data_IF_394496649974
#
_entry.id   IF_394496649974
#
_cell.length_a   1.000
_cell.length_b   1.000
_cell.length_c   1.000
_cell.angle_alpha   90.00
_cell.angle_beta   90.00
_cell.angle_gamma   90.00
#
_symmetry.space_group_name_H-M   'P 1'
#
loop_
_entity.id
_entity.type
_entity.pdbx_description
1 polymer ?
#
# COMPACT_ATOMS: atom_id res chain seq x y z
N UNK A 1 -51.18 -19.45 4.90
CA UNK A 1 -51.95 -18.64 5.51
C UNK A 1 -53.33 -19.71 5.15
N UNK A 2 -53.69 -19.12 3.92
CA UNK A 2 -55.72 -19.42 3.50
C UNK A 2 -55.52 -21.05 3.28
N UNK A 3 -54.50 -22.06 3.08
CA UNK A 3 -54.75 -23.32 3.39
C UNK A 3 -55.02 -24.30 4.52
N UNK A 4 -54.21 -23.26 5.66
CA UNK A 4 -54.43 -23.50 7.42
C UNK A 4 -55.41 -23.37 7.27
N UNK A 5 -56.20 -21.94 7.53
CA UNK A 5 -57.94 -21.25 7.64
C UNK A 5 -58.38 -22.50 7.44
N UNK A 6 -58.51 -23.07 6.04
CA UNK A 6 -59.17 -23.80 5.33
C UNK A 6 -59.31 -25.06 6.06
N UNK A 7 -57.85 -25.50 6.16
CA UNK A 7 -57.84 -26.95 7.31
C UNK A 7 -58.88 -26.98 8.92
N UNK A 8 -58.91 -25.90 9.09
CA UNK A 8 -58.82 -25.36 10.20
C UNK A 8 -60.89 -25.11 10.33
N UNK A 9 -61.09 -24.69 9.57
CA UNK A 9 -62.86 -24.88 8.92
C UNK A 9 -63.43 -25.90 8.97
N UNK A 10 -62.54 -26.80 7.88
CA UNK A 10 -63.03 -28.40 7.78
C UNK A 10 -62.91 -29.13 8.91
N UNK A 11 -62.10 -28.94 9.81
CA UNK A 11 -61.97 -29.93 10.91
C UNK A 11 -62.78 -29.72 11.83
N UNK A 12 -63.17 -28.25 12.13
CA UNK A 12 -64.16 -27.48 13.22
C UNK A 12 -65.60 -27.83 12.20
N UNK A 13 -65.81 -28.36 11.20
CA UNK A 13 -67.14 -28.47 10.50
C UNK A 13 -67.53 -29.62 11.12
N UNK A 14 -67.34 -30.92 11.84
CA UNK A 14 -67.84 -32.33 12.00
C UNK A 14 -68.44 -33.15 10.65
N UNK A 15 -68.44 -32.55 9.16
CA UNK A 15 -68.51 -33.23 8.57
C UNK A 15 -67.45 -34.47 7.88
N UNK A 16 -66.53 -34.66 8.41
CA UNK A 16 -65.46 -35.65 8.30
C UNK A 16 -64.75 -35.77 9.53
N UNK A 17 -64.22 -36.99 9.14
CA UNK A 17 -62.76 -37.86 10.91
C UNK A 17 -61.77 -36.16 10.67
N UNK A 18 -61.44 -36.03 11.62
CA UNK A 18 -60.45 -35.74 11.69
C UNK A 18 -58.81 -35.97 10.63
N UNK A 19 -58.82 -37.58 10.68
CA UNK A 19 -57.58 -38.58 9.94
C UNK A 19 -58.03 -37.72 8.69
N UNK A 20 -59.45 -37.91 8.06
CA UNK A 20 -59.28 -37.63 6.60
C UNK A 20 -58.83 -36.21 6.44
N UNK A 21 -59.36 -35.00 6.93
CA UNK A 21 -59.37 -34.05 7.11
C UNK A 21 -57.87 -34.28 6.95
N UNK A 22 -56.92 -34.37 7.78
CA UNK A 22 -55.60 -34.40 7.43
C UNK A 22 -54.35 -35.53 6.33
N UNK A 23 -55.35 -36.05 5.96
CA UNK A 23 -54.91 -37.13 4.86
C UNK A 23 -55.21 -36.52 3.37
N UNK A 24 -56.20 -35.45 3.57
CA UNK A 24 -56.62 -34.59 2.11
C UNK A 24 -55.83 -33.12 2.22
N UNK A 25 -55.38 -32.80 3.49
CA UNK A 25 -54.32 -31.75 3.51
C UNK A 25 -52.95 -32.14 3.26
N UNK A 26 -52.66 -33.21 3.28
CA UNK A 26 -51.13 -33.97 3.18
C UNK A 26 -50.34 -33.78 4.50
N UNK A 27 -51.21 -33.08 5.52
CA UNK A 27 -50.64 -33.36 6.93
C UNK A 27 -50.48 -34.71 8.21
N UNK A 28 -49.43 -34.43 8.58
CA UNK A 28 -49.76 -35.64 10.04
C UNK A 28 -50.49 -34.99 10.72
N UNK A 29 -51.72 -36.21 11.40
CA UNK A 29 -52.34 -35.81 12.88
C UNK A 29 -51.79 -34.95 13.79
N UNK A 30 -51.10 -34.88 14.03
CA UNK A 30 -49.81 -34.31 15.33
C UNK A 30 -49.76 -32.78 14.69
N UNK A 31 -49.16 -32.70 13.29
CA UNK A 31 -49.23 -31.09 12.60
C UNK A 31 -50.74 -30.30 12.63
N UNK A 32 -52.10 -31.38 12.64
CA UNK A 32 -53.26 -31.02 12.87
C UNK A 32 -53.45 -31.03 13.79
N UNK A 33 -53.47 -31.43 14.95
CA UNK A 33 -53.55 -30.81 16.35
C UNK A 33 -52.92 -29.89 17.08
N UNK A 34 -51.73 -29.56 16.79
CA UNK A 34 -51.01 -28.45 16.80
C UNK A 34 -51.37 -27.28 16.14
N UNK A 35 -52.15 -27.37 15.03
CA UNK A 35 -53.13 -26.31 14.83
C UNK A 35 -53.68 -25.86 14.98
N UNK A 36 -54.99 -26.51 15.55
CA UNK A 36 -56.49 -26.51 15.97
C UNK A 36 -55.97 -25.78 17.44
N UNK A 37 -55.28 -26.19 18.28
CA UNK A 37 -54.55 -25.68 19.76
C UNK A 37 -53.87 -24.16 19.32
N UNK A 38 -53.00 -24.08 18.36
CA UNK A 38 -52.96 -22.90 18.29
C UNK A 38 -54.32 -21.57 17.64
N UNK A 39 -55.00 -22.12 16.86
CA UNK A 39 -56.44 -21.37 16.93
C UNK A 39 -57.33 -21.25 17.78
N UNK A 40 -57.45 -22.30 18.51
CA UNK A 40 -58.21 -22.32 19.62
C UNK A 40 -57.49 -21.62 21.11
N UNK A 41 -56.39 -21.09 20.96
CA UNK A 41 -55.34 -20.08 21.90
C UNK A 41 -55.36 -18.25 21.12
N UNK A 42 -55.04 -18.59 20.20
CA UNK A 42 -55.11 -17.41 19.16
C UNK A 42 -55.41 -17.18 18.35
N UNK A 43 -57.11 -17.51 17.54
CA UNK A 43 -57.58 -17.45 16.81
C UNK A 43 -56.61 -17.58 15.57
N UNK A 44 -57.23 -16.99 14.38
CA UNK A 44 -56.73 -17.03 12.52
C UNK A 44 -55.09 -16.32 13.42
N UNK A 45 -54.45 -15.85 13.74
CA UNK A 45 -53.27 -15.01 14.24
C UNK A 45 -52.22 -16.06 14.76
N UNK A 46 -52.69 -17.52 15.42
CA UNK A 46 -52.14 -18.36 15.61
C UNK A 46 -51.62 -19.30 14.88
N UNK A 47 -52.10 -19.39 13.29
CA UNK A 47 -51.72 -19.90 12.00
C UNK A 47 -50.74 -19.22 11.33
N UNK A 48 -49.97 -18.56 11.81
CA UNK A 48 -49.23 -17.19 11.26
C UNK A 48 -47.57 -18.31 11.45
N UNK A 49 -47.31 -18.41 10.32
CA UNK A 49 -45.18 -18.94 10.71
C UNK A 49 -44.98 -18.68 12.16
N UNK A 50 -44.53 -19.41 13.05
CA UNK A 50 -43.80 -19.03 14.24
C UNK A 50 -42.00 -19.01 14.10
N UNK A 51 -41.45 -17.96 14.76
CA UNK A 51 -40.18 -18.06 14.37
C UNK A 51 -39.36 -19.04 15.13
N UNK A 52 -38.79 -20.10 13.86
CA UNK A 52 -37.85 -21.68 14.29
C UNK A 52 -36.55 -20.78 14.93
N UNK A 53 -36.26 -19.55 15.45
CA UNK A 53 -35.17 -19.12 15.86
C UNK A 53 -35.04 -19.49 17.34
N UNK A 54 -34.16 -20.37 17.46
CA UNK A 54 -33.89 -20.87 19.16
C UNK A 54 -34.22 -19.74 20.15
N UNK A 55 -34.75 -20.61 21.29
CA UNK A 55 -35.09 -19.52 22.54
C UNK A 55 -34.02 -18.91 23.16
N UNK A 56 -32.78 -19.66 23.13
CA UNK A 56 -31.48 -19.49 23.83
C UNK A 56 -30.53 -19.80 22.99
N UNK A 57 -28.93 -19.28 22.35
CA UNK A 57 -27.82 -19.25 22.01
C UNK A 57 -26.78 -19.48 22.86
N UNK A 58 -26.54 -20.51 23.65
CA UNK A 58 -25.26 -20.47 24.94
C UNK A 58 -23.81 -19.96 23.87
N UNK A 59 -23.82 -20.01 22.53
CA UNK A 59 -22.67 -19.42 22.17
C UNK A 59 -23.21 -18.12 21.43
N UNK A 60 -23.78 -17.11 22.11
CA UNK A 60 -24.13 -15.73 22.01
C UNK A 60 -22.75 -14.66 22.14
N UNK A 61 -22.26 -14.48 20.81
CA UNK A 61 -20.80 -13.55 21.88
C UNK A 61 -21.15 -12.30 22.38
N UNK A 62 -20.64 -12.25 23.46
CA UNK A 62 -20.48 -11.36 24.82
C UNK A 62 -21.07 -9.87 24.04
N UNK A 63 -22.19 -9.29 24.27
CA UNK A 63 -22.79 -7.96 24.47
C UNK A 63 -21.20 -6.57 24.59
N UNK A 64 -19.99 -7.36 25.64
CA UNK A 64 -19.38 -6.55 25.69
C UNK A 64 -18.72 -6.21 24.62
N UNK A 65 -17.74 -7.15 24.26
CA UNK A 65 -17.30 -7.48 23.25
C UNK A 65 -17.91 -6.84 21.52
N UNK A 66 -18.80 -7.17 21.77
CA UNK A 66 -19.68 -6.57 20.46
C UNK A 66 -19.65 -5.05 20.31
N UNK A 67 -20.15 -4.30 21.56
CA UNK A 67 -20.34 -2.87 21.83
C UNK A 67 -18.66 -2.49 21.60
N UNK A 68 -17.30 -3.31 22.29
CA UNK A 68 -16.40 -2.36 21.95
C UNK A 68 -15.68 -2.77 20.38
N UNK A 69 -16.16 -3.95 19.59
CA UNK A 69 -15.82 -3.99 18.20
C UNK A 69 -16.52 -2.84 17.12
N UNK A 70 -17.83 -2.36 17.99
CA UNK A 70 -18.69 -1.06 17.04
C UNK A 70 -18.12 -0.41 17.37
N UNK A 71 -18.05 0.44 18.90
CA UNK A 71 -17.05 1.90 19.01
C UNK A 71 -15.38 1.57 18.06
N UNK A 72 -14.80 0.52 18.23
CA UNK A 72 -13.60 0.29 17.45
C UNK A 72 -13.81 0.63 15.44
N UNK A 73 -15.03 0.23 15.39
CA UNK A 73 -15.35 0.19 13.67
C UNK A 73 -15.63 1.53 13.74
N UNK A 74 -16.15 2.39 14.63
CA UNK A 74 -16.78 3.48 14.01
C UNK A 74 -15.35 4.83 14.09
N UNK A 75 -14.45 4.04 15.43
CA UNK A 75 -13.34 5.42 15.28
C UNK A 75 -12.54 4.77 13.66
N UNK A 76 -12.25 3.82 13.44
CA UNK A 76 -11.90 3.10 12.29
C UNK A 76 -12.63 2.63 11.71
N UNK A 77 -13.52 4.01 10.43
CA UNK A 77 -14.31 3.26 9.02
C UNK A 77 -13.69 2.52 7.99
N UNK A 78 -12.56 2.19 7.82
CA UNK A 78 -11.62 1.72 6.81
C UNK A 78 -11.30 0.09 7.37
N UNK A 79 -11.15 -0.20 8.74
CA UNK A 79 -11.16 -0.97 9.08
C UNK A 79 -12.05 -2.29 9.37
N UNK A 80 -11.58 -3.57 8.22
CA UNK A 80 -11.74 -4.56 7.87
C UNK A 80 -12.03 -5.57 9.51
N UNK A 81 -13.12 -6.83 9.41
CA UNK A 81 -13.06 -7.35 10.74
C UNK A 81 -12.23 -8.26 11.09
N UNK A 82 -11.44 -8.41 10.31
CA UNK A 82 -9.80 -9.52 11.03
C UNK A 82 -9.61 -8.07 11.33
N UNK A 83 -8.98 -7.43 11.17
CA UNK A 83 -8.18 -6.02 11.94
C UNK A 83 -9.03 -5.54 12.83
N UNK A 84 -10.10 -5.74 13.21
CA UNK A 84 -10.83 -5.26 14.74
C UNK A 84 -10.40 -6.36 15.62
N UNK A 85 -10.49 -7.34 15.02
CA UNK A 85 -10.60 -8.87 15.71
C UNK A 85 -9.07 -9.08 16.19
N UNK A 86 -8.38 -8.30 15.45
CA UNK A 86 -6.37 -8.65 16.28
C UNK A 86 -6.32 -7.55 16.97
N UNK A 87 -6.92 -6.36 16.58
CA UNK A 87 -6.79 -5.19 17.57
C UNK A 87 -7.39 -5.31 18.79
N UNK A 88 -8.83 -6.01 18.85
CA UNK A 88 -9.45 -6.52 20.06
C UNK A 88 -8.20 -7.62 21.27
N UNK A 89 -8.04 -8.51 20.34
CA UNK A 89 -6.99 -9.28 20.90
C UNK A 89 -6.30 -9.20 21.67
N UNK A 90 -5.42 -8.07 20.82
CA UNK A 90 -4.24 -7.46 21.41
C UNK A 90 -4.53 -6.32 22.80
N UNK A 91 -5.83 -6.05 22.68
CA UNK A 91 -6.17 -4.73 23.97
C UNK A 91 -7.06 -5.81 25.02
N UNK A 92 -7.82 -6.62 24.77
CA UNK A 92 -8.32 -7.94 25.83
C UNK A 92 -7.98 -9.14 25.51
N UNK A 93 -6.61 -9.68 25.59
CA UNK A 93 -6.35 -10.81 25.68
C UNK A 93 -7.23 -12.07 26.45
N UNK A 94 -7.93 -11.97 27.41
CA UNK A 94 -8.53 -12.52 28.19
C UNK A 94 -10.13 -12.76 27.42
N UNK A 95 -10.36 -11.79 26.69
CA UNK A 95 -11.50 -12.21 26.08
C UNK A 95 -12.29 -13.31 25.01
N UNK A 96 -13.02 -14.27 25.13
CA UNK A 96 -13.26 -15.20 23.92
C UNK A 96 -14.11 -14.53 23.02
N UNK A 97 -12.76 -14.04 21.99
CA UNK A 97 -13.57 -13.32 20.79
C UNK A 97 -14.01 -14.02 19.78
N UNK A 98 -15.14 -14.05 19.21
CA UNK A 98 -15.46 -14.73 17.99
C UNK A 98 -14.89 -14.73 16.91
N UNK A 99 -14.66 -15.66 16.37
CA UNK A 99 -14.06 -15.61 15.25
C UNK A 99 -14.17 -14.48 14.18
N UNK A 100 -13.00 -14.05 13.43
CA UNK A 100 -13.59 -12.55 12.09
C UNK A 100 -14.83 -12.86 11.57
N UNK A 101 -15.19 -13.69 11.20
CA UNK A 101 -16.17 -14.33 9.86
C UNK A 101 -17.64 -14.20 11.08
N UNK A 102 -18.02 -14.05 12.09
CA UNK A 102 -19.06 -14.40 12.99
C UNK A 102 -19.18 -12.43 13.18
N UNK A 103 -17.57 -12.46 13.73
CA UNK A 103 -17.86 -10.47 13.58
C UNK A 103 -18.40 -9.73 12.86
N UNK A 104 -17.89 -10.24 11.63
CA UNK A 104 -18.28 -9.30 10.54
C UNK A 104 -19.78 -9.48 10.26
N UNK A 105 -20.05 -10.51 10.51
CA UNK A 105 -22.05 -10.53 10.61
C UNK A 105 -22.77 -9.57 11.55
N UNK A 106 -22.01 -9.75 12.88
CA UNK A 106 -22.62 -8.77 13.29
C UNK A 106 -22.30 -7.04 12.91
N UNK A 107 -21.15 -7.17 12.66
CA UNK A 107 -20.77 -5.43 11.51
C UNK A 107 -22.05 -5.05 11.01
N UNK A 108 -21.94 -6.06 10.34
CA UNK A 108 -23.12 -5.59 8.77
C UNK A 108 -24.44 -5.81 9.30
N UNK A 109 -25.02 -6.64 10.69
CA UNK A 109 -26.12 -6.41 10.96
C UNK A 109 -26.35 -5.01 11.61
N UNK A 110 -25.24 -4.53 12.46
CA UNK A 110 -25.07 -3.13 13.07
C UNK A 110 -25.26 -1.99 11.84
N UNK A 111 -25.26 -2.62 10.52
CA UNK A 111 -25.06 -1.36 8.96
C UNK A 111 -23.55 -0.45 9.02
N UNK A 112 -22.76 -1.27 9.98
CA UNK A 112 -21.62 -0.48 10.18
C UNK A 112 -20.53 -0.70 9.22
N UNK A 113 -20.77 -1.78 8.13
CA UNK A 113 -20.00 -2.44 6.66
C UNK A 113 -20.92 -1.67 5.61
N UNK A 114 -20.69 -0.83 5.15
CA UNK A 114 -20.86 -0.49 3.44
C UNK A 114 -20.57 -1.39 2.46
N UNK A 115 -21.34 -2.27 1.93
CA UNK A 115 -21.96 -3.14 0.41
C UNK A 115 -20.80 -2.22 -0.71
N UNK A 116 -19.24 -2.76 -0.95
CA UNK A 116 -18.78 -1.60 -1.92
C UNK A 116 -18.68 -2.75 -3.24
N UNK A 117 -19.50 -1.55 -4.32
CA UNK A 117 -19.74 -2.35 -5.94
C UNK A 117 -18.14 -2.82 -6.40
N UNK A 118 -18.19 -4.35 -6.76
CA UNK A 118 -17.16 -4.94 -7.19
C UNK A 118 -16.98 -4.43 -8.68
N UNK A 119 -15.90 -3.01 -8.83
CA UNK A 119 -15.62 -2.81 -10.37
C UNK A 119 -14.50 -3.85 -10.40
N UNK A 120 -14.91 -3.94 -11.45
CA UNK A 120 -13.91 -5.29 -12.43
C UNK A 120 -12.71 -4.13 -12.67
N UNK A 121 -11.27 -4.99 -11.85
CA UNK A 121 -9.76 -4.44 -12.72
C UNK A 121 -9.73 -5.16 -13.44
N UNK A 122 -9.15 -4.81 -14.77
CA UNK A 122 -8.75 -5.63 -15.97
C UNK A 122 -6.84 -5.74 -14.94
N UNK A 123 -6.85 -7.42 -15.00
CA UNK A 123 -5.11 -7.56 -14.37
C UNK A 123 -4.38 -7.25 -15.85
N UNK A 124 -3.46 -5.64 -15.85
CA UNK A 124 -2.49 -5.51 -16.75
C UNK A 124 -0.98 -6.36 -16.69
N UNK A 125 -0.72 -7.23 -17.39
CA UNK A 125 0.82 -8.16 -17.16
C UNK A 125 2.00 -7.66 -16.89
N UNK A 126 1.74 -6.61 -15.58
CA UNK A 126 3.22 -5.98 -14.99
C UNK A 126 4.24 -7.08 -14.82
N UNK A 127 5.45 -7.00 -15.31
CA UNK A 127 6.65 -7.75 -14.95
C UNK A 127 7.12 -7.96 -13.45
N UNK A 128 7.65 -9.05 -13.22
CA UNK A 128 8.28 -9.04 -11.44
C UNK A 128 9.09 -7.79 -11.51
N UNK A 129 8.59 -6.83 -10.47
CA UNK A 129 9.68 -5.98 -9.76
C UNK A 129 10.64 -6.70 -8.66
N UNK A 130 11.57 -6.56 -8.74
CA UNK A 130 12.87 -7.04 -7.47
C UNK A 130 12.06 -7.16 -6.24
N UNK A 131 11.80 -8.50 -6.08
CA UNK A 131 11.10 -8.73 -4.65
C UNK A 131 11.95 -8.28 -3.48
N UNK A 132 10.32 -7.94 -2.42
CA UNK A 132 11.11 -7.33 -1.51
C UNK A 132 11.34 -8.68 -0.60
N UNK A 133 12.90 -8.57 -0.67
CA UNK A 133 13.33 -9.98 0.29
C UNK A 133 13.74 -9.88 1.93
N UNK A 134 14.12 -8.55 2.22
CA UNK A 134 14.07 -8.65 3.93
C UNK A 134 13.83 -6.49 3.93
N UNK A 135 13.61 -6.15 5.39
CA UNK A 135 13.63 -5.10 5.57
C UNK A 135 15.01 -3.80 4.96
N UNK A 136 14.82 -2.81 4.60
CA UNK A 136 15.51 -1.86 3.95
C UNK A 136 16.61 -2.65 2.62
N UNK A 137 15.82 -3.41 1.79
CA UNK A 137 16.51 -4.15 0.70
C UNK A 137 16.13 -3.16 -0.05
N UNK A 138 14.88 -2.33 -0.19
CA UNK A 138 14.17 -2.17 -1.39
C UNK A 138 13.11 -0.96 -0.37
N UNK A 139 13.50 0.40 -0.45
CA UNK A 139 12.95 1.41 -0.11
C UNK A 139 11.83 1.76 -1.30
N UNK A 140 10.73 2.30 -1.11
CA UNK A 140 9.97 3.23 -1.96
C UNK A 140 9.67 4.42 -1.57
N UNK A 141 9.82 5.33 -2.31
CA UNK A 141 9.75 6.88 -2.27
C UNK A 141 8.62 7.70 -3.20
N UNK A 142 7.60 8.64 -2.78
CA UNK A 142 7.05 8.90 -3.96
C UNK A 142 6.19 10.43 -3.17
N UNK A 143 6.00 11.30 -4.25
CA UNK A 143 4.97 12.47 -4.07
C UNK A 143 3.30 11.58 -4.18
N UNK A 144 2.98 11.76 -2.74
CA UNK A 144 1.60 11.90 -3.15
C UNK A 144 0.73 12.58 -3.72
N UNK A 145 0.56 13.70 -4.77
CA UNK A 145 0.33 14.60 -5.44
C UNK A 145 0.27 16.13 -4.22
N UNK A 146 -0.24 17.14 -4.39
CA UNK A 146 0.18 18.37 -3.38
C UNK A 146 -1.35 18.53 -3.55
N UNK A 147 -1.47 19.15 -2.47
CA UNK A 147 -3.07 20.24 -2.31
C UNK A 147 -2.96 21.45 -0.96
N UNK A 148 -3.57 22.58 -0.98
CA UNK A 148 -3.50 23.78 -0.52
C UNK A 148 -3.90 23.34 0.89
N UNK A 149 -3.25 23.66 2.21
CA UNK A 149 -3.63 24.10 3.36
C UNK A 149 -5.33 25.01 3.35
N UNK A 150 -5.20 25.11 4.53
CA UNK A 150 -6.52 26.21 4.76
C UNK A 150 -5.82 27.80 4.92
N UNK A 151 -4.77 27.72 4.92
CA UNK A 151 -4.04 29.37 4.87
C UNK A 151 -3.38 29.26 3.29
N UNK A 152 -3.77 28.68 2.69
CA UNK A 152 -3.92 28.67 1.19
C UNK A 152 -1.93 28.18 0.54
N UNK A 153 -1.77 27.94 1.16
CA UNK A 153 0.10 27.52 0.60
C UNK A 153 -0.30 25.63 0.31
N UNK A 154 1.15 25.88 -0.83
CA UNK A 154 0.52 24.38 -1.37
C UNK A 154 2.11 23.19 0.18
N UNK A 155 0.80 22.51 0.15
CA UNK A 155 1.40 21.14 0.22
C UNK A 155 1.67 19.91 -0.33
N UNK A 156 3.50 19.48 -0.34
CA UNK A 156 3.60 18.20 -0.85
C UNK A 156 3.85 16.99 -0.11
N UNK A 157 3.06 16.21 0.21
CA UNK A 157 3.54 15.18 1.15
C UNK A 157 4.44 14.30 0.25
N UNK A 158 5.64 13.98 0.64
CA UNK A 158 7.19 12.93 0.34
C UNK A 158 6.71 11.61 1.37
N UNK A 159 6.56 10.79 0.48
CA UNK A 159 6.41 9.68 1.44
C UNK A 159 7.51 8.47 1.25
N UNK A 160 7.83 7.87 2.24
CA UNK A 160 8.70 6.90 2.60
C UNK A 160 8.46 5.54 3.04
N UNK A 161 8.44 4.64 2.00
CA UNK A 161 8.15 3.48 3.12
C UNK A 161 8.76 1.99 2.57
N UNK A 162 9.50 1.33 3.48
CA UNK A 162 9.96 0.00 3.47
C UNK A 162 9.12 -1.32 2.81
N UNK A 163 9.91 -1.57 1.79
CA UNK A 163 8.96 -2.30 0.68
C UNK A 163 8.47 -3.65 1.30
N UNK A 164 9.35 -4.26 2.49
CA UNK A 164 9.30 -5.88 3.33
C UNK A 164 8.20 -5.72 4.24
N UNK A 165 8.46 -4.70 5.09
CA UNK A 165 7.68 -4.59 6.24
C UNK A 165 6.87 -3.45 6.12
N UNK A 166 6.52 -2.91 5.02
CA UNK A 166 5.76 -1.58 4.81
C UNK A 166 5.94 -0.58 5.77
N UNK A 167 6.85 -0.59 6.38
CA UNK A 167 7.08 0.62 7.53
C UNK A 167 6.98 1.77 7.01
N UNK A 168 6.04 2.90 7.31
CA UNK A 168 6.40 4.19 7.11
C UNK A 168 7.74 4.85 7.57
N UNK A 169 8.61 4.79 6.81
CA UNK A 169 9.71 5.75 7.63
C UNK A 169 9.51 7.25 7.40
N UNK A 170 8.93 7.82 6.57
CA UNK A 170 8.20 9.14 6.29
C UNK A 170 6.79 9.49 5.65
N UNK A 171 6.17 10.36 6.32
CA UNK A 171 4.96 11.54 5.39
C UNK A 171 5.46 12.87 5.77
N UNK A 172 6.25 13.73 5.13
CA UNK A 172 6.60 14.73 5.36
C UNK A 172 5.97 15.78 4.26
N UNK A 173 5.68 16.98 4.70
CA UNK A 173 4.87 17.84 4.32
C UNK A 173 5.85 18.93 4.18
N UNK A 174 6.14 19.00 2.43
CA UNK A 174 7.48 19.69 2.29
C UNK A 174 6.76 21.01 0.95
N UNK A 175 7.34 22.31 0.49
CA UNK A 175 6.94 23.13 0.26
C UNK A 175 6.90 23.09 -1.65
N UNK A 176 7.56 21.98 -1.87
CA UNK A 176 7.60 21.24 -3.13
C UNK A 176 8.96 20.71 -3.78
N UNK A 177 9.12 19.97 -4.85
CA UNK A 177 9.14 18.37 -5.45
C UNK A 177 11.11 19.27 -5.53
N UNK A 178 11.22 19.83 -4.85
CA UNK A 178 12.68 20.16 -5.33
C UNK A 178 13.99 19.53 -4.85
N UNK A 179 15.01 19.27 -5.49
CA UNK A 179 16.19 18.60 -4.73
C UNK A 179 16.52 18.88 -3.60
N UNK A 180 16.61 19.93 -2.71
CA UNK A 180 17.28 20.44 -1.57
C UNK A 180 16.11 20.01 -0.50
N UNK A 181 14.79 19.77 -1.05
CA UNK A 181 13.72 19.92 -0.07
C UNK A 181 13.85 18.19 0.34
N UNK A 182 13.80 17.51 -0.79
CA UNK A 182 14.34 15.87 -0.77
C UNK A 182 14.86 15.46 -0.48
N UNK A 183 16.18 16.08 -0.46
CA UNK A 183 17.43 15.86 0.40
C UNK A 183 17.54 15.75 1.63
N UNK A 184 17.23 16.86 2.41
CA UNK A 184 17.02 17.21 3.60
C UNK A 184 16.24 15.67 4.76
N UNK A 185 15.26 15.18 3.70
CA UNK A 185 14.41 14.63 4.63
C UNK A 185 14.96 13.06 3.80
N UNK A 186 15.46 12.98 2.94
CA UNK A 186 16.45 11.46 3.04
C UNK A 186 17.54 11.30 3.77
N UNK A 187 18.41 12.59 3.93
CA UNK A 187 19.03 13.04 5.25
C UNK A 187 19.08 12.13 6.56
N UNK A 188 18.25 12.95 6.91
CA UNK A 188 16.90 13.09 8.77
C UNK A 188 16.99 11.31 8.10
N UNK A 189 16.33 10.89 7.18
CA UNK A 189 15.90 9.53 7.70
C UNK A 189 17.07 8.52 7.78
N UNK A 190 18.14 8.85 7.03
CA UNK A 190 19.43 7.72 6.66
C UNK A 190 20.19 7.82 8.24
N UNK A 191 19.99 9.02 8.57
CA UNK A 191 20.44 9.03 9.67
C UNK A 191 20.03 8.54 11.26
N UNK A 192 18.63 8.70 10.59
CA UNK A 192 17.56 7.63 11.61
C UNK A 192 17.45 5.86 11.83
N UNK A 193 17.47 5.90 10.34
CA UNK A 193 16.88 4.43 9.70
C UNK A 193 18.24 3.39 9.00
N UNK A 194 19.39 3.92 8.81
CA UNK A 194 20.19 3.83 8.37
C UNK A 194 20.19 3.92 6.55
N UNK A 195 20.66 3.25 5.77
CA UNK A 195 20.30 3.34 4.17
C UNK A 195 20.42 2.05 3.77
N UNK A 196 18.86 1.79 2.80
CA UNK A 196 18.65 0.71 2.24
C UNK A 196 19.84 0.42 0.71
N UNK A 197 19.49 -0.63 0.24
CA UNK A 197 20.00 -1.21 -0.90
C UNK A 197 19.51 -0.59 -1.92
N UNK A 198 18.53 -0.59 -1.79
CA UNK A 198 17.34 0.29 -3.25
C UNK A 198 16.57 1.19 -2.99
N UNK A 199 16.66 2.59 -3.78
CA UNK A 199 15.58 3.36 -3.58
C UNK A 199 14.17 2.83 -5.02
N UNK A 200 13.05 2.68 -4.69
CA UNK A 200 12.58 2.66 -5.80
C UNK A 200 11.71 3.74 -5.81
N UNK A 201 11.73 4.45 -6.91
CA UNK A 201 10.85 5.81 -7.38
C UNK A 201 10.06 5.49 -8.93
N UNK A 202 9.28 6.46 -8.81
CA UNK A 202 8.47 7.19 -10.48
C UNK A 202 10.02 7.79 -10.75
N UNK A 203 9.47 7.94 -12.54
CA UNK A 203 10.16 9.11 -12.85
C UNK A 203 9.97 10.48 -12.92
N UNK A 204 9.39 10.95 -12.24
CA UNK A 204 9.29 12.42 -11.67
C UNK A 204 10.37 13.11 -11.01
N UNK A 205 10.10 14.05 -11.13
CA UNK A 205 11.34 14.85 -10.23
C UNK A 205 10.77 15.25 -8.70
N UNK A 206 11.65 15.77 -8.10
CA UNK A 206 13.52 15.47 -8.25
C UNK A 206 13.63 14.07 -8.10
N UNK A 207 13.15 12.66 -8.51
CA UNK A 207 13.66 11.42 -8.16
C UNK A 207 14.60 11.25 -9.87
N UNK A 208 13.76 11.30 -11.16
CA UNK A 208 14.17 11.06 -12.36
C UNK A 208 14.25 12.10 -13.10
N UNK A 209 15.53 12.20 -14.05
CA UNK A 209 15.27 13.00 -15.18
C UNK A 209 15.15 12.23 -16.44
N UNK A 210 14.07 12.07 -17.31
CA UNK A 210 14.25 11.22 -18.35
C UNK A 210 14.71 12.01 -19.54
N UNK A 211 15.56 12.86 -19.62
CA UNK A 211 16.34 13.57 -20.61
C UNK A 211 17.60 13.22 -20.07
N UNK A 212 18.36 13.02 -19.24
CA UNK A 212 19.53 12.46 -18.58
C UNK A 212 20.14 11.50 -18.89
N UNK A 213 20.97 10.84 -19.27
CA UNK A 213 21.36 9.49 -19.34
C UNK A 213 21.81 8.87 -18.08
N UNK A 214 20.93 7.55 -18.16
CA UNK A 214 20.78 6.53 -17.44
C UNK A 214 19.44 7.33 -16.51
N UNK A 215 18.74 7.76 -16.44
CA UNK A 215 17.59 8.56 -16.11
C UNK A 215 17.45 8.91 -14.82
N UNK A 216 19.35 9.68 -14.87
CA UNK A 216 19.85 9.87 -13.31
C UNK A 216 19.43 11.61 -13.07
N UNK A 217 19.05 11.57 -11.58
CA UNK A 217 18.80 12.94 -11.18
C UNK A 217 19.80 13.15 -10.27
N UNK A 218 20.11 14.32 -9.92
CA UNK A 218 21.06 15.03 -8.68
C UNK A 218 20.84 14.11 -7.41
N UNK A 219 19.99 13.87 -7.24
CA UNK A 219 19.54 12.73 -6.02
C UNK A 219 19.93 10.88 -6.43
N UNK A 220 19.85 10.80 -7.75
CA UNK A 220 20.04 9.56 -7.57
C UNK A 220 21.57 9.36 -7.75
N UNK A 221 22.43 10.43 -8.40
CA UNK A 221 23.49 10.51 -8.26
C UNK A 221 24.29 10.66 -6.73
N UNK A 222 23.52 11.20 -5.52
CA UNK A 222 23.80 11.14 -4.72
C UNK A 222 23.77 9.74 -4.23
N UNK A 223 22.61 9.24 -4.40
CA UNK A 223 22.16 8.08 -3.92
C UNK A 223 23.49 6.92 -4.18
N UNK A 224 23.63 6.95 -5.30
CA UNK A 224 24.70 6.08 -5.70
C UNK A 224 26.19 6.64 -5.61
N UNK A 225 26.45 7.77 -5.01
CA UNK A 225 27.65 7.68 -4.04
C UNK A 225 27.51 7.18 -2.84
N UNK A 226 26.06 6.71 -2.18
CA UNK A 226 26.28 6.57 -0.92
C UNK A 226 26.10 4.40 -1.09
N UNK A 227 26.09 4.64 -1.86
CA UNK A 227 26.08 3.00 -2.51
C UNK A 227 24.69 2.90 -2.71
N UNK A 228 23.46 3.04 -2.73
CA UNK A 228 22.07 2.76 -2.72
C UNK A 228 21.81 3.40 -4.21
N UNK A 229 21.20 1.57 -4.80
CA UNK A 229 21.35 1.75 -6.06
C UNK A 229 19.44 2.66 -6.40
N UNK A 230 19.57 3.60 -7.55
CA UNK A 230 18.13 4.11 -8.02
C UNK A 230 17.16 2.43 -8.74
N UNK A 231 15.77 2.40 -8.23
CA UNK A 231 15.44 1.28 -9.35
C UNK A 231 14.23 2.03 -10.00
N UNK A 232 14.30 2.69 -10.60
CA UNK A 232 13.26 3.78 -11.90
C UNK A 232 12.15 2.22 -12.07
N UNK A 233 10.64 2.41 -11.47
CA UNK A 233 9.57 1.93 -11.78
C UNK A 233 9.18 2.18 -13.70
N UNK A 234 9.15 0.83 -14.29
CA UNK A 234 8.98 1.33 -15.63
C UNK A 234 7.76 2.63 -16.33
N UNK A 235 7.44 2.84 -17.19
CA UNK A 235 6.64 3.79 -18.41
C UNK A 235 5.41 2.73 -18.07
N UNK A 236 4.35 3.66 -18.10
CA UNK A 236 3.20 2.65 -18.39
C UNK A 236 2.85 1.51 -17.08
N UNK A 237 3.58 0.93 -15.95
CA UNK A 237 3.44 0.21 -15.49
C UNK A 237 3.18 0.39 -13.60
N UNK A 238 2.10 1.15 -13.44
CA UNK A 238 1.57 1.62 -12.22
C UNK A 238 1.77 0.68 -11.36
N UNK A 239 1.58 -0.76 -11.69
CA UNK A 239 1.22 -1.69 -10.99
C UNK A 239 2.40 -2.01 -9.74
N UNK A 240 3.32 -1.91 -10.16
CA UNK A 240 5.22 -1.97 -9.56
C UNK A 240 4.86 -0.81 -8.47
N UNK A 241 3.80 0.35 -8.07
CA UNK A 241 3.80 0.92 -7.16
C UNK A 241 2.36 1.10 -6.76
N UNK A 242 2.13 -0.56 -6.81
CA UNK A 242 0.41 -0.44 -6.31
C UNK A 242 0.53 -0.88 -5.14
N UNK A 243 1.03 -1.00 -3.89
CA UNK A 243 1.23 -0.74 -2.71
C UNK A 243 0.93 0.44 -2.15
N UNK A 244 1.60 1.23 -2.75
CA UNK A 244 2.50 2.67 -2.49
C UNK A 244 0.87 3.54 -2.89
N UNK A 245 0.19 3.16 -3.56
CA UNK A 245 -1.15 3.76 -4.24
C UNK A 245 -2.16 3.47 -3.34
N UNK A 246 -2.21 2.11 -2.78
CA UNK A 246 -3.03 1.60 -1.69
C UNK A 246 -2.59 2.65 -0.13
N UNK A 247 -1.78 2.83 -0.03
CA UNK A 247 -1.07 3.65 1.41
C UNK A 247 -1.43 5.03 0.82
N UNK A 248 -1.22 5.83 -0.16
CA UNK A 248 -1.90 7.02 -0.44
C UNK A 248 -3.18 7.18 -0.52
N UNK A 249 -4.08 6.18 -0.66
CA UNK A 249 -5.50 6.37 -0.68
C UNK A 249 -6.02 6.42 0.92
N UNK A 250 -5.64 5.65 1.73
CA UNK A 250 -5.51 5.94 3.23
C UNK A 250 -4.84 7.34 3.52
N UNK A 251 -3.48 7.30 3.52
CA UNK A 251 -3.57 8.68 4.18
C UNK A 251 -3.90 9.48 3.58
N UNK A 252 -4.63 9.90 1.89
CA UNK A 252 -5.00 10.94 1.57
C UNK A 252 -6.99 11.05 2.96
N UNK A 253 -7.25 10.04 3.11
CA UNK A 253 -8.48 9.71 3.37
C UNK A 253 -8.54 9.80 5.03
N UNK A 254 -7.34 9.49 5.54
CA UNK A 254 -7.32 9.56 6.87
C UNK A 254 -6.19 11.28 7.54
N UNK A 255 -5.65 11.92 6.68
CA UNK A 255 -5.12 12.81 7.07
C UNK A 255 -4.55 14.23 6.01
N UNK A 256 -5.08 14.42 4.58
CA UNK A 256 -5.21 14.79 3.91
C UNK A 256 -6.88 15.93 3.75
N UNK A 257 -8.00 15.26 4.21
CA UNK A 257 -9.14 16.08 3.87
C UNK A 257 -10.21 15.72 5.58
N UNK A 258 -10.16 17.05 5.83
CA UNK A 258 -10.18 18.20 5.78
C UNK A 258 -8.38 18.52 5.79
N UNK A 259 -8.11 19.56 4.98
CA UNK A 259 -7.03 19.87 4.79
C UNK A 259 -6.38 20.86 6.25
N UNK A 260 -5.08 20.90 6.98
CA UNK A 260 -5.00 21.36 8.15
C UNK A 260 -4.88 22.83 8.17
N UNK A 261 -4.87 23.46 9.16
CA UNK A 261 -4.90 24.98 8.69
C UNK A 261 -3.59 25.52 8.35
N UNK A 262 -2.25 24.88 8.54
CA UNK A 262 -0.90 25.12 7.92
C UNK A 262 -0.17 23.83 7.93
N UNK A 263 1.16 24.32 7.34
CA UNK A 263 2.05 23.04 7.13
C UNK A 263 2.80 22.20 8.44
N UNK A 264 2.80 23.17 9.64
CA UNK A 264 3.09 22.56 10.96
C UNK A 264 2.10 21.37 11.45
N UNK A 265 0.53 21.91 11.48
CA UNK A 265 -0.60 21.50 11.67
C UNK A 265 -0.51 20.28 10.45
N UNK A 266 -0.59 20.25 9.63
CA UNK A 266 -0.83 19.10 8.76
C UNK A 266 0.22 18.19 8.97
N UNK A 267 1.58 18.48 9.30
CA UNK A 267 2.55 17.65 9.43
C UNK A 267 2.57 16.74 10.38
N UNK A 268 1.72 17.59 12.26
CA UNK A 268 1.41 16.59 13.30
C UNK A 268 0.29 15.23 12.71
N UNK A 269 -0.64 15.93 11.66
CA UNK A 269 -1.58 14.72 11.25
C UNK A 269 -1.05 13.29 10.59
N UNK A 270 0.06 13.75 9.87
CA UNK A 270 1.37 12.90 9.27
C UNK A 270 1.88 11.93 10.32
N UNK A 271 2.22 13.05 11.20
CA UNK A 271 3.16 12.07 12.48
C UNK A 271 2.30 10.99 13.09
N UNK A 272 0.90 11.27 13.76
CA UNK A 272 -0.06 10.51 13.88
C UNK A 272 -0.18 9.25 13.40
N UNK A 273 -0.65 9.76 11.59
CA UNK A 273 -1.03 8.77 10.92
C UNK A 273 -0.14 7.63 10.82
N UNK A 274 1.17 8.14 10.46
CA UNK A 274 2.55 6.94 10.64
C UNK A 274 2.43 5.92 11.64
N UNK A 275 2.02 6.86 12.97
CA UNK A 275 2.13 5.93 14.30
C UNK A 275 1.09 4.64 14.48
N UNK A 276 -0.50 5.13 13.93
CA UNK A 276 -1.24 4.64 13.98
C UNK A 276 -1.13 3.21 12.88
N UNK A 277 -0.36 3.94 12.02
CA UNK A 277 0.03 2.59 10.70
C UNK A 277 0.76 1.58 10.93
N UNK A 278 2.40 2.23 11.54
CA UNK A 278 3.38 1.65 11.85
C UNK A 278 2.82 0.56 13.19
N UNK A 279 2.15 1.20 14.26
CA UNK A 279 2.37 0.34 15.54
C UNK A 279 0.43 0.41 16.12
N UNK A 280 0.01 0.68 15.68
CA UNK A 280 -1.65 0.17 15.89
C UNK A 280 -2.37 -0.79 15.10
N UNK A 281 -1.92 -0.44 13.60
CA UNK A 281 -2.90 -1.02 12.24
C UNK A 281 -2.21 -2.43 12.33
N UNK A 282 -3.08 -3.53 12.14
CA UNK A 282 -3.17 -4.61 11.62
C UNK A 282 -2.99 -4.54 10.23
N UNK A 283 -1.86 -5.38 9.75
CA UNK A 283 -1.76 -5.78 8.06
C UNK A 283 -2.25 -7.03 7.42
N UNK A 284 -3.06 -7.55 7.14
CA UNK A 284 -3.29 -8.66 6.28
C UNK A 284 -2.10 -9.57 5.70
N UNK A 285 -1.21 -8.51 4.89
CA UNK A 285 0.00 -8.88 3.87
C UNK A 285 1.32 -9.14 5.25
N UNK A 286 1.37 -8.84 6.46
CA UNK A 286 1.72 -9.11 7.40
C UNK A 286 1.54 -10.45 8.09
N UNK A 287 0.37 -11.06 8.30
CA UNK A 287 -0.37 -11.81 8.85
C UNK A 287 -0.79 -11.32 9.74
N UNK A 288 -1.22 -10.18 10.09
CA UNK A 288 -1.79 -9.62 10.83
C UNK A 288 -0.69 -8.67 11.81
N UNK A 289 0.22 -8.87 11.69
CA UNK A 289 0.94 -7.82 12.10
C UNK A 289 1.15 -6.56 11.79
N UNK A 290 1.87 -5.95 13.09
CA UNK A 290 1.77 -4.19 12.03
C UNK A 290 3.24 -4.07 11.84
N UNK A 291 3.65 -3.31 11.04
CA UNK A 291 5.08 -2.97 10.57
C UNK A 291 5.93 -2.58 11.11
N UNK A 292 5.92 -2.06 12.61
CA UNK A 292 7.09 -2.42 13.35
C UNK A 292 6.89 -3.39 14.14
N UNK A 293 6.47 -4.25 14.46
CA UNK A 293 6.83 -5.76 14.61
C UNK A 293 7.65 -6.58 13.66
N UNK A 294 7.65 -6.17 12.17
CA UNK A 294 8.37 -6.79 11.22
C UNK A 294 10.15 -5.48 10.91
N UNK A 295 9.26 -4.61 11.00
CA UNK A 295 10.46 -3.57 10.82
C UNK A 295 11.95 -3.95 11.55
N UNK A 296 12.78 -3.86 10.89
CA UNK A 296 14.28 -3.79 11.77
C UNK A 296 14.98 -2.40 10.86
N UNK A 297 15.39 -1.56 11.54
CA UNK A 297 16.80 -0.34 10.91
C UNK A 297 17.85 -1.20 10.26
N UNK A 298 17.90 -0.06 9.19
CA UNK A 298 19.38 -1.12 8.18
C UNK A 298 20.63 -0.99 9.24
N UNK A 299 21.90 -2.16 9.08
CA UNK A 299 22.47 -2.55 9.75
C UNK A 299 24.01 -1.66 8.66
N UNK A 300 23.10 -1.10 7.87
CA UNK A 300 24.78 0.06 6.68
C UNK A 300 24.04 1.56 7.16
N UNK A 301 24.74 1.95 8.19
CA UNK A 301 24.94 3.08 8.63
C UNK A 301 25.07 4.75 7.63
N UNK A 302 24.49 5.46 7.37
CA UNK A 302 24.83 6.86 6.70
C UNK A 302 25.95 7.65 7.00
N UNK A 303 27.09 7.51 6.05
CA UNK A 303 28.56 7.75 6.40
C UNK A 303 28.28 9.22 6.25
N UNK A 304 29.38 9.79 7.61
CA UNK A 304 29.73 11.00 7.27
C UNK A 304 30.36 11.59 6.54
N UNK A 305 31.05 11.29 5.79
CA UNK A 305 31.71 11.54 4.66
C UNK A 305 31.58 10.40 3.35
N UNK A 306 31.32 11.03 2.09
CA UNK A 306 30.66 10.04 0.70
C UNK A 306 32.11 9.25 0.79
N UNK A 307 31.58 7.70 0.28
CA UNK A 307 32.72 6.71 0.24
C UNK A 307 33.31 7.11 -1.31
N UNK A 308 34.56 6.79 -1.46
CA UNK A 308 35.24 6.98 -3.09
C UNK A 308 34.49 6.25 -4.05
N UNK A 309 34.13 6.01 -5.34
CA UNK A 309 33.43 5.00 -6.14
C UNK A 309 35.29 3.95 -6.51
N UNK A 310 35.07 2.95 -6.50
CA UNK A 310 36.09 2.20 -6.53
C UNK A 310 35.75 1.27 -8.21
N UNK A 311 36.28 1.15 -8.92
CA UNK A 311 36.19 0.47 -10.11
C UNK A 311 37.27 -0.52 -10.35
N UNK A 312 37.17 -1.66 -10.57
CA UNK A 312 37.88 -2.59 -11.00
C UNK A 312 39.21 -2.13 -11.79
N UNK A 313 40.40 -2.86 -11.82
CA UNK A 313 41.89 -2.39 -11.91
C UNK A 313 41.50 -2.16 -13.67
N UNK A 314 40.78 -3.47 -14.55
CA UNK A 314 40.69 -2.89 -15.78
C UNK A 314 39.56 -2.05 -16.36
N UNK A 315 39.27 -1.26 -15.30
CA UNK A 315 38.71 -0.04 -16.01
C UNK A 315 39.58 1.18 -16.49
N UNK A 316 39.23 2.01 -17.35
CA UNK A 316 40.01 3.25 -17.82
C UNK A 316 38.69 4.15 -16.69
N UNK A 317 39.57 4.76 -15.64
CA UNK A 317 38.80 5.74 -14.86
C UNK A 317 38.90 6.80 -15.74
N UNK A 318 38.12 7.92 -15.93
CA UNK A 318 37.87 9.08 -16.29
C UNK A 318 36.88 10.24 -15.45
N UNK A 319 37.62 11.50 -15.71
CA UNK A 319 37.14 12.78 -14.46
C UNK A 319 35.85 13.32 -15.34
N UNK A 320 35.05 13.44 -14.72
CA UNK A 320 34.12 14.26 -15.37
C UNK A 320 34.05 15.62 -15.20
N UNK A 321 34.15 16.53 -16.65
CA UNK A 321 34.70 17.95 -16.41
C UNK A 321 32.94 18.94 -15.81
N UNK A 322 33.30 19.68 -15.45
CA UNK A 322 31.99 20.29 -14.71
C UNK A 322 31.23 20.51 -15.81
N UNK A 323 31.32 20.66 -17.28
CA UNK A 323 30.53 20.78 -18.32
C UNK A 323 29.92 19.38 -18.56
N UNK A 324 30.32 18.84 -17.67
CA UNK A 324 29.50 17.42 -18.40
C UNK A 324 29.99 16.19 -19.06
N UNK A 325 31.26 17.00 -19.63
CA UNK A 325 31.94 15.90 -21.04
C UNK A 325 33.09 15.12 -19.93
N UNK A 326 33.89 14.04 -20.95
CA UNK A 326 34.68 13.68 -20.66
C UNK A 326 36.33 13.56 -21.94
N UNK A 327 37.76 13.52 -21.67
CA UNK A 327 38.21 13.31 -22.39
C UNK A 327 38.41 11.97 -22.48
N UNK A 328 37.93 11.57 -24.25
CA UNK A 328 38.46 10.26 -24.61
C UNK A 328 39.53 10.32 -25.72
N UNK A 329 40.26 9.57 -25.51
CA UNK A 329 41.54 10.47 -26.40
C UNK A 329 41.83 11.62 -26.89
N UNK A 330 41.84 11.81 -28.25
CA UNK A 330 41.55 13.07 -29.16
C UNK A 330 40.53 13.48 -29.07
N UNK A 331 39.50 12.90 -28.42
CA UNK A 331 37.50 13.14 -28.72
C UNK A 331 37.32 13.70 -27.27
N UNK A 332 35.82 14.35 -27.66
CA UNK A 332 35.31 14.67 -26.45
C UNK A 332 33.89 14.41 -26.45
N UNK A 333 33.74 13.80 -25.47
CA UNK A 333 32.29 12.81 -25.05
C UNK A 333 31.97 13.56 -24.14
N UNK A 334 30.33 13.92 -24.32
CA UNK A 334 29.66 14.11 -23.63
C UNK A 334 29.01 13.00 -22.51
N UNK A 335 29.00 13.09 -20.89
CA UNK A 335 28.61 11.91 -20.34
C UNK A 335 27.41 12.41 -19.78
N UNK A 336 27.31 13.58 -18.42
CA UNK A 336 26.25 13.92 -18.37
C UNK A 336 26.26 15.38 -16.93
N UNK A 337 26.29 16.47 -17.40
CA UNK A 337 26.27 17.93 -16.32
C UNK A 337 25.61 17.49 -14.91
N UNK A 338 25.12 16.14 -14.79
CA UNK A 338 25.11 16.07 -13.39
C UNK A 338 26.40 15.01 -12.63
N UNK A 339 27.17 14.76 -13.49
CA UNK A 339 28.18 13.51 -12.79
C UNK A 339 29.19 14.98 -12.45
N UNK A 340 29.10 16.05 -13.34
CA UNK A 340 30.12 17.03 -12.93
C UNK A 340 31.07 16.83 -11.58
N UNK A 341 32.68 16.57 -11.88
CA UNK A 341 33.63 16.41 -10.98
C UNK A 341 33.73 14.86 -10.43
N UNK A 342 32.67 14.22 -10.74
CA UNK A 342 32.50 12.76 -10.23
C UNK A 342 33.73 11.54 -11.16
N UNK A 343 34.28 10.76 -11.07
CA UNK A 343 34.67 9.60 -11.88
C UNK A 343 33.32 8.69 -12.28
N UNK A 344 34.08 8.36 -13.66
CA UNK A 344 33.58 7.46 -14.37
C UNK A 344 34.50 6.49 -14.92
N UNK A 345 33.65 4.98 -14.62
CA UNK A 345 34.90 3.80 -15.12
C UNK A 345 34.25 3.55 -16.64
N UNK A 346 35.04 2.85 -17.55
CA UNK A 346 34.88 2.44 -19.09
C UNK A 346 35.32 1.28 -19.12
N UNK A 347 34.53 0.35 -19.35
CA UNK A 347 35.08 -0.89 -19.91
C UNK A 347 34.97 -1.27 -21.56
N UNK A 348 36.14 -1.70 -21.87
CA UNK A 348 36.16 -2.13 -22.91
C UNK A 348 35.32 -3.32 -23.65
N UNK A 349 34.27 -3.78 -23.95
CA UNK A 349 33.32 -4.63 -24.62
C UNK A 349 33.10 -5.24 -26.09
N UNK A 350 33.82 -4.59 -26.65
CA UNK A 350 34.08 -4.73 -28.30
C UNK A 350 35.04 -3.52 -29.02
N UNK A 351 35.64 -4.32 -29.79
CA UNK A 351 36.26 -3.04 -30.39
C UNK A 351 35.72 -1.50 -30.60
N UNK A 352 35.97 -0.94 -30.18
CA UNK A 352 35.63 0.73 -30.29
C UNK A 352 34.31 1.06 -29.86
N UNK A 353 33.56 -0.34 -29.08
CA UNK A 353 32.69 0.28 -27.75
C UNK A 353 33.10 -0.01 -26.67
N UNK A 354 32.47 1.14 -25.65
CA UNK A 354 32.93 1.05 -24.13
C UNK A 354 31.79 1.06 -23.34
N UNK A 355 31.65 0.12 -22.65
CA UNK A 355 30.52 0.03 -21.10
C UNK A 355 30.71 1.36 -20.59
N UNK A 356 30.10 2.42 -20.34
CA UNK A 356 30.15 3.41 -19.01
C UNK A 356 29.70 3.01 -18.07
N UNK A 357 30.27 3.41 -16.94
CA UNK A 357 29.39 3.26 -15.36
C UNK A 357 29.96 3.96 -14.41
N UNK A 358 28.93 4.63 -13.25
CA UNK A 358 28.80 5.34 -12.83
C UNK A 358 28.46 4.61 -11.54
N UNK A 359 29.54 4.20 -10.80
CA UNK A 359 29.50 2.73 -9.95
C UNK A 359 28.99 1.77 -10.17
N UNK A 360 28.23 1.23 -9.42
CA UNK A 360 27.61 0.02 -10.26
C UNK A 360 26.28 0.08 -11.33
N UNK A 361 26.24 1.55 -11.73
CA UNK A 361 25.02 1.80 -12.66
C UNK A 361 26.08 1.81 -13.91
N UNK A 362 25.73 0.99 -15.02
CA UNK A 362 25.71 0.79 -16.31
C UNK A 362 25.12 2.56 -17.32
N UNK A 363 25.76 3.33 -17.09
CA UNK A 363 25.34 4.42 -18.10
C UNK A 363 24.35 4.31 -19.73
N UNK A 364 25.11 3.42 -20.15
CA UNK A 364 25.36 2.99 -21.75
C UNK A 364 27.18 2.92 -22.02
N UNK A 365 26.76 3.08 -23.62
CA UNK A 365 27.91 2.11 -24.55
C UNK A 365 28.20 4.00 -24.94
N UNK A 366 29.12 4.20 -25.30
CA UNK A 366 30.55 4.50 -25.80
C UNK A 366 30.93 4.10 -27.14
N UNK A 367 30.13 4.15 -28.15
CA UNK A 367 30.61 3.91 -29.57
C UNK A 367 31.76 5.17 -29.55
N UNK A 368 33.10 5.13 -30.32
CA UNK A 368 34.08 5.57 -30.49
C UNK A 368 34.06 6.17 -31.61
N UNK A 369 33.08 5.33 -32.69
CA UNK A 369 33.08 6.19 -33.94
C UNK A 369 31.64 7.26 -34.01
N UNK A 370 31.20 7.14 -32.98
CA UNK A 370 30.10 8.34 -32.80
C UNK A 370 30.56 9.40 -32.16
N UNK A 371 31.56 9.84 -31.10
CA UNK A 371 31.92 10.39 -30.20
C UNK A 371 30.97 10.13 -29.18
N UNK A 372 30.00 9.92 -28.62
CA UNK A 372 28.34 9.78 -28.22
C UNK A 372 28.33 8.40 -27.37
N UNK A 373 27.79 8.69 -26.23
CA UNK A 373 27.16 7.77 -25.04
C UNK A 373 25.81 7.12 -25.88
N UNK A 374 25.46 5.90 -25.66
CA UNK A 374 23.92 5.80 -26.21
C UNK A 374 23.80 4.49 -24.71
N UNK A 375 22.63 5.42 -23.92
CA UNK A 375 21.64 4.11 -23.55
C UNK A 375 20.92 3.07 -23.69
N UNK A 376 20.58 2.34 -23.24
CA UNK A 376 19.38 1.06 -23.87
C UNK A 376 18.05 1.87 -24.19
N UNK A 377 17.80 2.99 -23.25
CA UNK A 377 16.00 3.71 -23.87
C UNK A 377 16.69 4.60 -24.77
N UNK A 378 17.64 4.52 -25.73
CA UNK A 378 17.88 5.41 -26.81
C UNK A 378 18.27 6.95 -26.64
N UNK A 379 18.07 6.68 -25.35
CA UNK A 379 19.20 8.14 -25.06
C UNK A 379 20.73 8.42 -25.10
N UNK A 380 21.18 9.82 -25.94
CA UNK A 380 22.16 9.58 -26.33
C UNK A 380 22.50 11.00 -25.53
N UNK A 381 23.19 11.16 -24.95
CA UNK A 381 24.59 12.49 -25.04
C UNK A 381 25.03 13.48 -25.65
N UNK A 382 24.62 12.91 -27.57
CA UNK A 382 24.76 13.74 -28.43
C UNK A 382 25.39 15.51 -27.98
N UNK A 383 26.20 16.24 -28.65
CA UNK A 383 26.29 17.36 -28.22
C UNK A 383 24.74 18.28 -28.72
N UNK A 384 24.46 19.46 -28.28
CA UNK A 384 23.02 20.28 -29.01
C UNK A 384 23.81 21.03 -29.71
N UNK A 385 24.69 20.92 -30.24
CA UNK A 385 25.91 21.85 -31.17
C UNK A 385 26.51 20.90 -32.15
N UNK A 386 26.24 20.22 -32.81
CA UNK A 386 26.60 20.45 -34.19
C UNK A 386 25.23 20.11 -35.08
#
# INVERSE_FOLDING_TARGET
MKERTQFILEATSGLRSFSEVCQRFGISRETGYKWLQRYDAAGPDGLHDRSHRPHSCPHATDPEILEAAFELRRRRPRWGAAKIHTRLATLYPHWDLPCPRVLHKHLLRAGLVRKKRRVRTHPHPGRPTAPFTAPNSIWSADYKGHFKTRDGRYCYPLTLQDGFSRFLLACQAVDGTTYHAARLVFTRLFREFGIPDRIRTDNGPPFSSPLALGRLSRLAVWWIRLGILPDFIEPASPQQNGRHERMHKDLKADACIPPAGNRSAQQRRFNSLLHDFNHIRPHEALQMKTPADVYVPSTRPFPNKLPPLNYPAHFEVRKVSTNGGIRWHSCWVNASHLLGGELVGLEEIADGVWAVFFGPLCLGWLHIDKGAIISDDGSSSRNPRL
#
